data_IF_401241840259
#
_entry.id   IF_401241840259
#
_cell.length_a   1.000
_cell.length_b   1.000
_cell.length_c   1.000
_cell.angle_alpha   90.00
_cell.angle_beta   90.00
_cell.angle_gamma   90.00
#
_symmetry.space_group_name_H-M   'P 1'
#
loop_
_entity.id
_entity.type
_entity.pdbx_description
1 polymer ?
#
# COMPACT_ATOMS: atom_id res chain seq x y z
N UNK A 1 14.93 14.11 3.59
CA UNK A 1 15.31 12.95 3.06
C UNK A 1 16.72 13.79 3.31
N UNK A 2 17.89 12.97 2.87
CA UNK A 2 19.28 13.49 3.07
C UNK A 2 19.89 13.68 1.48
N UNK A 3 19.95 15.15 1.04
CA UNK A 3 19.74 15.17 -0.15
C UNK A 3 21.31 15.43 -0.67
N UNK A 4 22.20 15.24 0.05
CA UNK A 4 23.41 15.03 -0.69
C UNK A 4 23.92 13.63 -0.95
N UNK A 5 23.30 12.85 -0.27
CA UNK A 5 23.50 11.44 -0.46
C UNK A 5 22.31 10.89 -1.40
N UNK A 6 20.68 11.10 -1.72
CA UNK A 6 20.06 10.85 -2.57
C UNK A 6 19.14 11.67 -3.66
N UNK A 7 19.29 11.20 -4.78
CA UNK A 7 18.42 11.90 -5.71
C UNK A 7 17.28 11.71 -5.23
N UNK A 8 16.17 12.44 -4.93
CA UNK A 8 15.15 12.16 -4.42
C UNK A 8 14.08 12.39 -5.75
N UNK A 9 12.83 11.57 -6.25
CA UNK A 9 12.05 11.64 -7.24
C UNK A 9 10.55 11.48 -5.92
N UNK A 10 9.99 12.39 -6.67
CA UNK A 10 8.57 12.19 -5.88
C UNK A 10 7.35 12.53 -6.30
N UNK A 11 6.31 10.77 -6.18
CA UNK A 11 5.69 10.43 -6.94
C UNK A 11 4.18 10.85 -5.81
N UNK A 12 3.56 11.79 -6.34
CA UNK A 12 1.82 11.48 -5.92
C UNK A 12 1.35 10.66 -6.40
N UNK A 13 0.42 10.15 -5.51
CA UNK A 13 -0.98 9.19 -5.56
C UNK A 13 -2.18 9.61 -5.50
N UNK A 14 -3.11 10.11 -6.46
CA UNK A 14 -4.48 10.69 -6.01
C UNK A 14 -5.65 9.59 -5.29
N UNK A 15 -6.30 10.08 -4.86
CA UNK A 15 -7.49 9.00 -4.68
C UNK A 15 -8.20 8.50 -5.57
N UNK A 16 -8.17 9.20 -6.69
CA UNK A 16 -8.75 8.45 -7.84
C UNK A 16 -7.65 7.13 -8.47
N UNK A 17 -6.55 7.56 -8.06
CA UNK A 17 -5.11 6.18 -8.58
C UNK A 17 -4.65 6.64 -9.65
N UNK A 18 -4.31 8.40 -9.66
CA UNK A 18 -4.04 9.15 -10.72
C UNK A 18 -2.62 8.85 -9.81
N UNK A 19 -1.62 8.84 -11.01
CA UNK A 19 -0.31 8.54 -10.46
C UNK A 19 1.13 9.89 -10.84
N UNK A 20 1.48 10.80 -10.70
CA UNK A 20 1.75 12.26 -10.99
C UNK A 20 2.87 12.49 -10.44
N UNK A 21 4.27 12.77 -11.42
CA UNK A 21 5.31 13.56 -11.03
C UNK A 21 5.07 14.58 -9.89
N UNK A 22 6.08 14.98 -8.83
CA UNK A 22 5.71 15.99 -7.87
C UNK A 22 6.99 16.72 -7.59
N UNK A 23 6.93 18.30 -8.01
CA UNK A 23 8.48 19.03 -8.41
C UNK A 23 9.14 18.78 -7.62
N UNK A 24 8.21 19.21 -6.09
CA UNK A 24 9.35 19.56 -4.77
C UNK A 24 8.45 19.25 -3.58
N UNK A 25 8.74 19.39 -2.49
CA UNK A 25 7.95 19.25 -1.44
C UNK A 25 6.92 20.51 -1.02
N UNK A 26 7.08 21.62 -1.40
CA UNK A 26 6.15 22.31 -1.27
C UNK A 26 5.23 22.42 -1.92
N UNK A 27 4.98 21.64 -3.19
CA UNK A 27 3.96 21.11 -3.86
C UNK A 27 2.98 19.88 -3.01
N UNK A 28 3.55 19.13 -2.27
CA UNK A 28 2.95 18.33 -1.38
C UNK A 28 2.29 19.06 -0.23
N UNK A 29 3.39 20.11 0.44
CA UNK A 29 2.43 20.73 1.29
C UNK A 29 1.45 21.92 1.06
N UNK A 30 1.18 22.39 0.17
CA UNK A 30 0.36 22.76 -0.16
C UNK A 30 -0.82 22.02 -1.21
N UNK A 31 -0.57 21.41 -1.56
CA UNK A 31 -1.41 20.17 -2.39
C UNK A 31 -1.49 20.57 -3.89
N UNK A 32 -0.94 21.29 -4.43
CA UNK A 32 -0.58 21.68 -5.46
C UNK A 32 -0.76 20.91 -6.60
N UNK A 33 0.42 19.75 -6.06
CA UNK A 33 0.99 18.50 -7.20
C UNK A 33 -0.39 17.57 -7.60
N UNK A 34 -2.00 17.87 -6.98
CA UNK A 34 -2.48 16.66 -7.11
C UNK A 34 -3.65 17.60 -8.67
N UNK A 35 -3.28 18.97 -8.99
CA UNK A 35 -3.53 19.47 -10.57
C UNK A 35 -2.72 19.15 -11.91
N UNK A 36 -1.08 18.81 -11.05
CA UNK A 36 -0.03 18.10 -12.02
C UNK A 36 -0.63 17.32 -13.67
N UNK A 37 -0.06 17.67 -14.63
CA UNK A 37 -0.64 16.95 -15.98
C UNK A 37 0.72 15.53 -15.92
N UNK A 38 1.86 15.78 -15.61
CA UNK A 38 2.79 14.70 -15.67
C UNK A 38 2.67 13.72 -15.27
N UNK A 39 2.22 12.59 -15.62
CA UNK A 39 2.34 11.19 -15.08
C UNK A 39 3.98 10.35 -15.03
N UNK A 40 3.82 9.89 -13.62
CA UNK A 40 4.83 8.87 -13.48
C UNK A 40 4.26 7.87 -12.82
N UNK A 41 4.80 6.43 -12.87
CA UNK A 41 4.42 5.35 -12.44
C UNK A 41 5.81 4.38 -12.47
N UNK A 42 5.56 3.26 -11.57
CA UNK A 42 6.97 1.96 -11.95
C UNK A 42 6.60 1.26 -13.15
N UNK A 43 7.18 1.39 -13.63
CA UNK A 43 7.40 0.26 -14.91
C UNK A 43 7.58 -1.43 -13.95
N UNK A 44 6.26 -2.29 -14.72
CA UNK A 44 6.60 -3.72 -14.21
C UNK A 44 7.21 -4.42 -15.10
N UNK A 45 7.85 -3.74 -16.03
CA UNK A 45 9.28 -4.21 -16.90
C UNK A 45 10.46 -4.41 -16.11
N UNK A 46 10.53 -5.94 -15.80
CA UNK A 46 12.16 -5.94 -15.16
C UNK A 46 13.44 -5.60 -16.05
N UNK A 47 13.20 -5.39 -17.12
CA UNK A 47 14.51 -5.19 -18.04
C UNK A 47 14.99 -3.43 -17.71
N UNK A 48 13.78 -2.84 -17.60
CA UNK A 48 14.19 -1.55 -17.22
C UNK A 48 14.32 -0.71 -15.81
N UNK A 49 13.57 -1.47 -15.00
CA UNK A 49 13.74 -0.87 -13.62
C UNK A 49 13.91 0.54 -13.75
N UNK A 50 12.74 0.87 -13.67
CA UNK A 50 12.83 2.94 -13.92
C UNK A 50 10.91 3.38 -13.57
N UNK A 51 11.12 4.38 -13.61
CA UNK A 51 10.23 5.24 -13.45
C UNK A 51 9.83 5.57 -14.62
N UNK A 52 8.59 5.10 -15.50
CA UNK A 52 7.78 6.11 -16.59
C UNK A 52 7.76 7.44 -16.01
N UNK A 53 8.07 8.04 -17.18
CA UNK A 53 7.35 9.40 -17.19
C UNK A 53 6.89 10.08 -18.53
N UNK A 54 5.54 10.48 -18.03
CA UNK A 54 4.82 10.97 -19.78
C UNK A 54 4.33 12.18 -19.75
N UNK A 55 4.71 13.27 -20.32
CA UNK A 55 4.81 14.60 -20.29
C UNK A 55 4.64 14.54 -22.30
N UNK A 56 3.46 15.26 -22.24
CA UNK A 56 3.24 15.75 -23.52
C UNK A 56 3.42 15.11 -25.15
N UNK A 57 2.61 13.75 -24.69
CA UNK A 57 2.87 12.43 -25.65
C UNK A 57 4.27 11.82 -25.86
N UNK A 58 5.13 12.05 -25.39
CA UNK A 58 6.24 11.43 -25.42
C UNK A 58 6.05 10.71 -23.93
N UNK A 59 7.54 10.33 -23.44
CA UNK A 59 7.59 9.56 -22.25
C UNK A 59 9.40 9.32 -22.32
N UNK A 60 9.76 9.50 -21.10
CA UNK A 60 10.91 8.69 -20.50
C UNK A 60 11.40 7.93 -19.22
N UNK A 61 11.89 7.53 -19.63
CA UNK A 61 12.49 6.01 -18.39
C UNK A 61 13.02 6.72 -17.25
N UNK A 62 13.19 6.94 -16.40
CA UNK A 62 14.02 7.61 -15.20
C UNK A 62 14.69 5.83 -14.33
N UNK A 63 15.88 5.49 -14.26
CA UNK A 63 16.38 4.90 -13.20
C UNK A 63 15.84 5.53 -12.47
N UNK A 64 15.87 4.08 -11.40
CA UNK A 64 14.95 4.61 -9.87
C UNK A 64 16.14 3.08 -9.06
N UNK A 65 16.89 2.86 -8.19
CA UNK A 65 17.70 2.61 -7.58
C UNK A 65 16.84 2.04 -6.46
N UNK A 66 16.07 2.83 -5.36
CA UNK A 66 14.97 2.10 -4.53
C UNK A 66 13.82 2.73 -4.51
N UNK A 67 12.86 2.21 -3.98
CA UNK A 67 11.68 3.00 -3.76
C UNK A 67 11.41 2.85 -2.37
N UNK A 68 10.95 3.88 -1.70
CA UNK A 68 10.52 4.48 -0.45
C UNK A 68 8.59 5.08 -0.26
N UNK A 69 8.07 4.06 0.17
CA UNK A 69 6.59 3.72 -0.37
C UNK A 69 6.13 5.03 0.94
N UNK A 70 5.24 6.22 0.76
CA UNK A 70 4.65 6.49 1.99
C UNK A 70 3.14 6.24 2.04
N UNK A 71 2.91 5.19 1.60
CA UNK A 71 1.29 4.98 1.49
C UNK A 71 0.56 4.71 2.57
N UNK A 72 -0.90 4.93 2.99
CA UNK A 72 -1.63 4.25 3.90
C UNK A 72 -2.64 3.43 3.47
N UNK A 73 -3.31 2.27 3.91
CA UNK A 73 -4.82 1.56 4.21
C UNK A 73 -4.46 0.87 2.93
N UNK A 74 -5.98 0.60 2.26
CA UNK A 74 -5.95 -0.57 0.64
C UNK A 74 -4.78 0.17 -0.44
N UNK A 75 -4.63 -0.51 -1.33
CA UNK A 75 -3.76 -0.59 -2.27
C UNK A 75 -2.10 -0.17 -1.70
N UNK A 76 -2.21 0.84 -0.64
CA UNK A 76 -0.89 0.84 -0.27
C UNK A 76 0.32 0.54 0.90
N UNK A 77 -0.94 -0.43 1.54
CA UNK A 77 -0.49 -1.49 3.14
C UNK A 77 -0.84 -2.90 2.81
N UNK A 78 -1.68 -3.56 1.35
CA UNK A 78 -2.29 -4.71 1.16
C UNK A 78 -1.64 -5.69 0.73
N UNK A 79 -0.40 -5.38 0.13
CA UNK A 79 0.44 -5.89 -0.54
C UNK A 79 0.46 -5.97 -2.41
N UNK A 80 -0.97 -4.80 -2.55
CA UNK A 80 -0.96 -4.43 -4.15
C UNK A 80 -0.19 -3.59 -4.75
N UNK A 81 0.56 -2.60 -4.05
CA UNK A 81 1.81 -1.90 -4.52
C UNK A 81 2.80 -2.96 -4.61
N UNK A 82 2.78 -3.50 -3.41
CA UNK A 82 3.93 -4.41 -2.95
C UNK A 82 4.57 -4.85 -4.32
N UNK A 83 3.54 -5.91 -4.93
CA UNK A 83 3.03 -6.67 -5.65
C UNK A 83 3.94 -6.16 -7.08
N UNK A 84 3.33 -4.38 -7.29
CA UNK A 84 4.41 -4.04 -8.32
C UNK A 84 5.51 -3.69 -8.33
N UNK A 85 5.84 -3.46 -7.31
CA UNK A 85 7.25 -3.40 -7.03
C UNK A 85 8.07 -4.67 -7.34
N UNK A 86 7.90 -5.77 -6.77
CA UNK A 86 8.00 -6.80 -7.37
C UNK A 86 8.48 -7.31 -8.33
N UNK A 87 7.42 -6.92 -9.55
CA UNK A 87 7.46 -7.10 -11.08
C UNK A 87 8.70 -6.09 -11.16
N UNK A 88 8.47 -5.28 -10.87
CA UNK A 88 9.81 -4.17 -11.29
C UNK A 88 11.10 -4.56 -11.11
N UNK A 89 11.20 -5.33 -9.98
CA UNK A 89 12.56 -6.02 -9.58
C UNK A 89 13.26 -4.44 -9.06
N UNK A 90 12.66 -3.19 -8.47
CA UNK A 90 13.42 -2.37 -7.77
C UNK A 90 13.47 -2.75 -6.36
N UNK A 91 14.25 -2.71 -5.67
CA UNK A 91 14.26 -2.69 -4.36
C UNK A 91 13.25 -1.79 -3.60
N UNK A 92 12.80 -2.00 -2.28
CA UNK A 92 11.48 -0.86 -1.92
C UNK A 92 12.07 -1.22 -0.04
N UNK A 93 11.50 -0.08 0.62
CA UNK A 93 11.78 0.08 1.68
C UNK A 93 10.33 -0.89 2.10
N UNK A 94 10.03 -1.61 3.04
CA UNK A 94 9.16 -2.31 3.54
C UNK A 94 8.54 -3.05 3.96
N UNK A 95 7.40 -3.87 4.26
CA UNK A 95 6.70 -5.29 4.21
C UNK A 95 6.79 -6.09 2.67
N UNK A 96 7.00 -7.13 2.41
CA UNK A 96 7.00 -7.89 0.98
C UNK A 96 5.43 -7.86 0.85
N UNK A 97 4.72 -8.53 -0.01
CA UNK A 97 3.56 -8.80 -0.37
C UNK A 97 2.95 -9.56 0.48
N UNK A 98 2.95 -10.63 1.10
CA UNK A 98 2.55 -11.59 1.87
C UNK A 98 2.43 -10.98 3.17
N UNK A 99 3.33 -11.04 4.05
CA UNK A 99 3.43 -9.79 5.00
C UNK A 99 2.47 -8.47 5.16
N UNK A 100 2.24 -7.72 4.34
CA UNK A 100 1.41 -6.82 3.84
C UNK A 100 0.13 -7.34 3.93
N UNK A 101 -0.11 -8.16 2.82
CA UNK A 101 -1.22 -8.71 2.64
C UNK A 101 -2.01 -8.99 3.61
N UNK A 102 -1.35 -10.32 4.76
CA UNK A 102 -1.78 -10.40 5.62
C UNK A 102 -2.17 -9.84 7.06
N UNK A 103 -1.07 -8.70 6.81
CA UNK A 103 -1.12 -7.77 8.27
C UNK A 103 -2.43 -7.06 7.98
N UNK A 104 -2.66 -6.60 7.13
CA UNK A 104 -3.95 -5.93 6.32
C UNK A 104 -5.97 -6.55 6.76
N UNK A 105 -5.44 -7.85 6.75
CA UNK A 105 -6.86 -8.40 7.32
C UNK A 105 -6.81 -9.08 8.70
N UNK A 106 -7.78 -8.60 9.69
CA UNK A 106 -7.21 -8.31 10.79
C UNK A 106 -7.17 -9.69 11.35
N UNK A 107 -8.53 -10.37 10.32
CA UNK A 107 -8.64 -12.10 11.03
C UNK A 107 -7.33 -12.79 11.14
N UNK A 108 -7.32 -12.66 9.46
CA UNK A 108 -5.95 -13.15 8.98
C UNK A 108 -4.83 -13.15 10.10
N UNK A 109 -4.65 -11.88 10.65
CA UNK A 109 -3.10 -11.37 11.30
C UNK A 109 -3.66 -12.12 12.57
N UNK A 110 -4.54 -12.05 13.13
CA UNK A 110 -5.18 -12.49 14.29
C UNK A 110 -4.86 -14.58 14.22
N UNK A 111 -5.23 -15.55 13.59
CA UNK A 111 -5.13 -16.32 13.43
C UNK A 111 -3.95 -16.81 13.59
N UNK A 112 -2.48 -16.14 12.63
CA UNK A 112 -0.98 -16.27 13.40
C UNK A 112 -0.66 -15.57 14.39
N UNK A 113 -1.14 -14.65 14.75
CA UNK A 113 -0.78 -14.02 16.06
C UNK A 113 -0.86 -15.26 17.29
N UNK A 114 -2.26 -15.62 16.97
CA UNK A 114 -2.64 -16.80 17.61
C UNK A 114 -1.75 -18.25 17.63
N UNK A 115 -1.53 -18.67 16.53
CA UNK A 115 -0.82 -19.64 16.10
C UNK A 115 0.58 -19.66 16.72
N UNK A 116 1.49 -18.57 16.67
CA UNK A 116 2.98 -18.38 17.45
C UNK A 116 2.70 -17.63 18.86
N UNK A 117 1.33 -18.05 19.74
CA UNK A 117 2.01 -18.22 20.67
C UNK A 117 1.49 -16.43 21.50
N UNK A 118 1.37 -15.67 20.69
CA UNK A 118 1.21 -13.92 21.26
C UNK A 118 -0.19 -13.62 21.67
N UNK A 119 -0.30 -13.59 23.24
CA UNK A 119 -1.03 -12.95 23.75
C UNK A 119 -1.98 -11.91 23.15
N UNK A 120 -3.30 -12.30 23.12
CA UNK A 120 -4.09 -11.26 22.28
C UNK A 120 -5.45 -11.04 22.82
N UNK A 121 -6.62 -10.03 22.49
CA UNK A 121 -8.04 -9.87 22.86
C UNK A 121 -8.22 -10.73 22.15
N UNK A 122 -9.35 -11.67 22.67
CA UNK A 122 -10.41 -12.21 21.88
C UNK A 122 -10.99 -11.84 20.62
N UNK A 123 -11.73 -12.58 19.87
CA UNK A 123 -12.44 -11.83 19.08
C UNK A 123 -12.82 -13.26 18.21
N UNK A 124 -13.86 -12.58 17.53
CA UNK A 124 -15.41 -12.92 17.08
C UNK A 124 -15.40 -12.39 15.56
N UNK A 125 -14.91 -13.70 14.52
CA UNK A 125 -14.87 -12.84 12.72
C UNK A 125 -16.97 -13.14 12.49
N UNK A 126 -17.20 -12.12 12.25
CA UNK A 126 -18.71 -11.94 11.93
C UNK A 126 -18.33 -11.49 10.11
N UNK A 127 -18.99 -12.39 8.67
CA UNK A 127 -19.17 -12.25 7.46
C UNK A 127 -20.37 -11.82 7.38
N UNK A 128 -20.31 -11.04 6.00
CA UNK A 128 -21.83 -10.58 5.43
C UNK A 128 -22.70 -11.59 5.11
N UNK A 129 -22.48 -13.01 5.30
CA UNK A 129 -23.51 -13.77 5.16
C UNK A 129 -24.16 -13.99 6.59
N UNK A 130 -23.51 -13.49 7.54
CA UNK A 130 -24.09 -14.03 8.88
C UNK A 130 -25.22 -13.00 9.41
N UNK A 131 -25.55 -11.81 8.72
CA UNK A 131 -26.22 -10.77 8.70
C UNK A 131 -27.82 -11.68 8.22
N UNK A 132 -27.74 -12.61 7.73
CA UNK A 132 -28.55 -13.37 7.64
C UNK A 132 -29.23 -14.51 7.85
N UNK A 133 -28.82 -14.50 9.35
CA UNK A 133 -28.60 -15.63 10.61
C UNK A 133 -28.14 -14.64 12.02
N UNK A 134 -28.79 -13.34 11.58
CA UNK A 134 -28.07 -12.29 13.03
C UNK A 134 -28.52 -12.65 14.59
N UNK A 135 -29.23 -13.40 14.54
CA UNK A 135 -29.65 -13.93 15.88
C UNK A 135 -28.51 -15.00 16.36
N UNK A 136 -28.15 -16.10 15.43
CA UNK A 136 -26.90 -16.80 15.63
C UNK A 136 -26.11 -16.12 15.78
N UNK A 137 -25.39 -15.47 15.38
CA UNK A 137 -24.31 -14.20 15.13
C UNK A 137 -23.93 -13.91 16.68
N UNK A 138 -24.70 -13.40 16.92
CA UNK A 138 -24.91 -12.54 18.14
C UNK A 138 -24.58 -13.42 19.20
N UNK A 139 -25.09 -14.80 19.71
CA UNK A 139 -24.93 -15.38 20.32
C UNK A 139 -24.09 -16.28 20.12
N UNK A 140 -23.21 -16.12 18.96
CA UNK A 140 -21.59 -17.00 18.83
C UNK A 140 -20.83 -15.75 19.56
N UNK A 141 -20.82 -14.32 19.46
CA UNK A 141 -20.11 -13.24 20.14
C UNK A 141 -20.17 -13.18 21.33
N UNK A 142 -21.54 -13.29 21.66
CA UNK A 142 -21.62 -13.25 23.23
C UNK A 142 -21.24 -14.30 24.22
N UNK A 143 -21.15 -15.45 23.43
CA UNK A 143 -20.49 -16.92 23.93
C UNK A 143 -18.72 -16.62 24.24
N UNK A 144 -18.32 -15.93 23.13
CA UNK A 144 -16.96 -15.95 23.16
C UNK A 144 -16.82 -14.68 23.77
N UNK A 145 -17.27 -13.64 23.88
CA UNK A 145 -16.79 -12.58 24.56
C UNK A 145 -17.62 -11.72 25.58
N UNK A 146 -18.15 -12.77 26.46
CA UNK A 146 -19.08 -12.01 27.40
C UNK A 146 -18.52 -10.90 28.15
N UNK A 147 -19.91 -10.15 28.54
CA UNK A 147 -19.83 -8.79 29.16
C UNK A 147 -18.95 -8.72 30.62
#
# INVERSE_FOLDING_TARGET
MDTEKYNVILVGITKEGRWLLVDGVKDIEDGSWREGEVKAFISPDTTTRSLVILAEGTYKLQKVDVIFPVLHGMNGEDGTVQGLFELSKIPYVGCGVLASAVSMDKVYTKIIVDHIGIDQAKFVHVRESDFEHLEEAMDRVEKEIPY
#
